data_IF_795965563146
#
_entry.id   IF_795965563146
#
_cell.length_a   1.000
_cell.length_b   1.000
_cell.length_c   1.000
_cell.angle_alpha   90.00
_cell.angle_beta   90.00
_cell.angle_gamma   90.00
#
_symmetry.space_group_name_H-M   'P 1'
#
loop_
_entity.id
_entity.type
_entity.pdbx_description
1 polymer ?
#
# COMPACT_ATOMS: atom_id res chain seq x y z
N UNK A 1 -52.45 -15.44 13.49
CA UNK A 1 -51.56 -15.41 14.95
C UNK A 1 -49.93 -15.22 14.57
N UNK A 2 -49.13 -14.22 14.08
CA UNK A 2 -47.93 -14.59 14.63
C UNK A 2 -47.05 -13.60 12.97
N UNK A 3 -46.73 -12.72 13.66
CA UNK A 3 -45.69 -11.82 12.97
C UNK A 3 -45.31 -10.74 13.90
N UNK A 4 -44.13 -10.63 14.51
CA UNK A 4 -44.18 -9.49 15.70
C UNK A 4 -42.41 -9.83 15.91
N UNK A 5 -41.81 -11.10 15.38
CA UNK A 5 -40.16 -11.13 16.10
C UNK A 5 -39.15 -10.58 15.20
N UNK A 6 -39.44 -10.00 13.92
CA UNK A 6 -38.35 -9.70 13.15
C UNK A 6 -37.98 -8.03 13.37
N UNK A 7 -39.01 -7.52 13.60
CA UNK A 7 -38.25 -5.78 13.80
C UNK A 7 -37.82 -5.53 15.03
N UNK A 8 -37.87 -6.25 15.76
CA UNK A 8 -36.89 -6.11 17.11
C UNK A 8 -35.54 -6.46 17.27
N UNK A 9 -35.00 -7.38 16.41
CA UNK A 9 -33.64 -7.64 16.73
C UNK A 9 -32.84 -7.13 15.61
N UNK A 10 -33.51 -6.19 14.68
CA UNK A 10 -32.92 -5.39 13.84
C UNK A 10 -32.36 -4.13 14.48
N UNK A 11 -33.92 -3.57 14.92
CA UNK A 11 -33.16 -2.30 16.17
C UNK A 11 -32.62 -2.47 17.49
N UNK A 12 -32.29 -3.44 18.06
CA UNK A 12 -31.69 -3.84 18.78
C UNK A 12 -30.16 -4.16 18.55
N UNK A 13 -29.65 -5.13 17.46
CA UNK A 13 -28.58 -4.77 16.32
C UNK A 13 -28.38 -3.44 16.31
N UNK A 14 -28.57 -2.64 15.76
CA UNK A 14 -28.48 -1.16 15.16
C UNK A 14 -28.16 -0.20 16.19
N UNK A 15 -28.72 -0.33 17.43
CA UNK A 15 -28.89 0.65 18.79
C UNK A 15 -27.35 -0.17 19.56
N UNK A 16 -27.28 -1.37 19.30
CA UNK A 16 -26.65 -2.31 20.63
C UNK A 16 -24.77 -1.09 19.47
N UNK A 17 -24.82 -1.38 17.83
CA UNK A 17 -23.95 -0.88 16.93
C UNK A 17 -23.99 0.60 17.63
N UNK A 18 -24.53 1.30 17.27
CA UNK A 18 -24.79 2.94 17.89
C UNK A 18 -23.96 2.92 18.99
N UNK A 19 -24.20 2.62 20.10
CA UNK A 19 -23.57 2.46 21.41
C UNK A 19 -22.36 2.09 21.84
N UNK A 20 -21.84 1.05 20.96
CA UNK A 20 -20.55 0.89 20.78
C UNK A 20 -19.46 1.63 19.98
N UNK A 21 -19.94 2.42 19.25
CA UNK A 21 -19.20 3.90 18.76
C UNK A 21 -19.12 4.90 19.61
N UNK A 22 -19.42 4.71 20.83
CA UNK A 22 -19.25 5.45 22.07
C UNK A 22 -18.04 5.11 22.68
N UNK A 23 -17.06 6.41 22.54
CA UNK A 23 -15.50 6.36 23.08
C UNK A 23 -14.71 6.25 22.00
N UNK A 24 -15.13 5.52 21.07
CA UNK A 24 -13.99 5.23 19.38
C UNK A 24 -13.61 6.53 18.82
N UNK A 25 -14.12 7.55 18.79
CA UNK A 25 -13.52 8.69 18.13
C UNK A 25 -14.06 9.16 16.74
N UNK A 26 -14.68 8.01 16.41
CA UNK A 26 -15.54 8.11 14.90
C UNK A 26 -16.74 9.35 15.35
N UNK A 27 -16.91 10.19 14.52
CA UNK A 27 -18.66 10.27 14.51
C UNK A 27 -19.13 9.74 14.28
N UNK A 28 -20.64 9.79 14.98
CA UNK A 28 -21.63 9.10 15.15
C UNK A 28 -22.51 9.00 13.92
N UNK A 29 -23.02 10.30 13.94
CA UNK A 29 -24.36 11.16 13.53
C UNK A 29 -24.38 11.95 11.66
N UNK A 30 -22.56 11.80 11.54
CA UNK A 30 -22.15 11.94 10.36
C UNK A 30 -21.88 11.10 9.42
N UNK A 31 -21.88 11.43 7.91
CA UNK A 31 -21.05 10.50 7.13
C UNK A 31 -19.74 10.99 7.35
N UNK A 32 -19.13 9.63 7.01
CA UNK A 32 -17.70 9.77 7.29
C UNK A 32 -16.99 9.91 5.74
N UNK A 33 -16.24 10.35 5.11
CA UNK A 33 -15.95 10.19 3.73
C UNK A 33 -14.45 9.54 3.85
N UNK A 34 -14.09 8.51 3.38
CA UNK A 34 -13.20 7.75 3.57
C UNK A 34 -12.49 8.12 1.84
N UNK A 35 -11.51 8.99 1.46
CA UNK A 35 -11.00 9.51 0.44
C UNK A 35 -10.19 8.37 -0.19
N UNK A 36 -10.30 7.68 -1.43
CA UNK A 36 -9.05 7.14 -2.10
C UNK A 36 -8.43 8.29 -3.02
N UNK A 37 -6.88 8.15 -2.93
CA UNK A 37 -6.37 8.80 -3.83
C UNK A 37 -5.91 8.69 -4.82
N UNK A 38 -6.27 7.98 -5.66
CA UNK A 38 -6.16 7.28 -6.59
C UNK A 38 -7.65 6.38 -7.45
N UNK A 39 -7.38 5.82 -8.38
CA UNK A 39 -8.79 4.82 -9.62
C UNK A 39 -9.26 3.84 -8.59
N UNK A 40 -10.33 3.79 -8.88
CA UNK A 40 -11.49 2.76 -8.08
C UNK A 40 -10.34 1.53 -8.85
N UNK A 41 -10.33 0.02 -7.65
CA UNK A 41 -9.87 -1.16 -8.10
C UNK A 41 -8.24 -1.01 -7.82
N UNK A 42 -7.61 0.10 -7.53
CA UNK A 42 -6.04 -0.37 -7.04
C UNK A 42 -6.04 -0.80 -5.76
N UNK A 43 -5.09 -0.94 -5.21
CA UNK A 43 -5.04 -1.59 -3.79
C UNK A 43 -5.35 -1.06 -2.61
N UNK A 44 -5.31 0.03 -2.43
CA UNK A 44 -5.64 1.14 -1.27
C UNK A 44 -7.03 0.93 -1.49
N UNK A 45 -7.94 1.30 -2.63
CA UNK A 45 -9.15 1.21 -3.07
C UNK A 45 -9.79 0.04 -2.12
N UNK A 46 -9.44 -1.03 -2.39
CA UNK A 46 -9.79 -2.42 -1.89
C UNK A 46 -9.83 -2.26 -0.91
N UNK A 47 -8.39 -2.17 -0.12
CA UNK A 47 -8.32 -2.22 1.35
C UNK A 47 -9.21 -1.81 1.71
N UNK A 48 -9.24 0.05 1.66
CA UNK A 48 -10.55 1.13 2.45
C UNK A 48 -11.66 0.63 2.48
N UNK A 49 -12.09 -0.54 1.56
CA UNK A 49 -13.43 -0.80 1.14
C UNK A 49 -13.88 -1.59 1.66
N UNK A 50 -12.66 -2.11 2.47
CA UNK A 50 -12.98 -3.55 3.65
C UNK A 50 -13.05 -2.57 5.15
N UNK A 51 -12.19 -1.55 5.15
CA UNK A 51 -12.06 -0.89 6.30
C UNK A 51 -13.51 -0.34 6.54
N UNK A 52 -13.86 0.01 5.36
CA UNK A 52 -15.63 1.27 5.19
C UNK A 52 -16.64 -0.22 6.13
N UNK A 53 -16.25 -1.18 5.61
CA UNK A 53 -17.75 -2.33 6.06
C UNK A 53 -17.49 -2.72 7.19
N UNK A 54 -16.26 -2.77 7.79
CA UNK A 54 -15.56 -3.43 9.17
C UNK A 54 -16.45 -2.56 9.79
N UNK A 55 -16.35 -0.93 9.80
CA UNK A 55 -16.60 0.64 10.26
C UNK A 55 -18.07 0.63 10.75
N UNK A 56 -18.88 0.34 9.74
CA UNK A 56 -20.12 -0.08 9.70
C UNK A 56 -20.95 -1.17 10.31
N UNK A 57 -20.38 -2.39 10.22
CA UNK A 57 -20.91 -3.36 10.64
C UNK A 57 -20.40 -4.03 11.79
N UNK A 58 -19.11 -3.41 12.58
CA UNK A 58 -18.88 -3.46 14.26
C UNK A 58 -19.51 -2.43 14.74
N UNK A 59 -19.47 -1.22 14.32
CA UNK A 59 -19.41 0.29 15.05
C UNK A 59 -20.93 0.99 14.60
N UNK A 60 -21.75 0.68 13.84
CA UNK A 60 -22.66 1.32 12.91
C UNK A 60 -22.12 2.55 12.33
N UNK A 61 -21.29 2.57 11.88
CA UNK A 61 -20.83 3.83 11.47
C UNK A 61 -21.75 4.48 9.73
N UNK A 62 -21.30 5.38 9.29
CA UNK A 62 -21.77 5.59 8.16
C UNK A 62 -20.73 6.14 7.07
N UNK A 63 -20.21 5.12 6.23
CA UNK A 63 -19.09 5.29 5.47
C UNK A 63 -19.33 5.35 3.79
N UNK A 64 -18.40 6.42 3.31
CA UNK A 64 -18.84 6.65 1.57
C UNK A 64 -16.96 6.44 1.38
N UNK A 65 -16.94 5.63 0.03
CA UNK A 65 -15.47 5.64 -0.02
C UNK A 65 -15.71 6.44 -1.33
N UNK A 66 -14.56 7.55 -1.60
CA UNK A 66 -14.74 8.48 -2.79
C UNK A 66 -13.47 8.05 -3.63
N UNK A 67 -12.98 7.72 -4.67
CA UNK A 67 -12.06 7.92 -5.48
C UNK A 67 -11.78 9.63 -6.05
N UNK A 68 -10.39 9.85 -6.30
CA UNK A 68 -9.93 10.81 -7.01
C UNK A 68 -8.96 10.55 -8.19
N UNK A 69 -9.19 10.93 -9.21
CA UNK A 69 -8.16 10.83 -10.52
C UNK A 69 -6.77 11.00 -10.36
N UNK A 70 -6.19 11.81 -9.32
CA UNK A 70 -4.99 12.13 -9.41
C UNK A 70 -5.04 12.14 -7.57
N UNK A 71 -3.70 11.62 -7.58
CA UNK A 71 -3.38 11.55 -6.05
C UNK A 71 -3.27 12.99 -5.35
N UNK A 72 -2.68 13.87 -5.79
CA UNK A 72 -2.31 14.83 -5.71
C UNK A 72 -3.85 15.49 -5.15
N UNK A 73 -4.74 15.73 -5.94
CA UNK A 73 -5.98 16.76 -5.60
C UNK A 73 -6.81 15.47 -4.24
N UNK A 74 -7.12 14.09 -4.35
CA UNK A 74 -6.87 13.60 -3.35
C UNK A 74 -6.60 13.56 -1.91
N UNK A 75 -4.81 13.69 -1.66
CA UNK A 75 -4.54 14.08 -0.91
C UNK A 75 -5.11 15.58 -0.52
N UNK A 76 -4.84 16.65 -1.13
CA UNK A 76 -5.00 18.45 -0.55
C UNK A 76 -6.55 18.08 -0.70
N UNK A 77 -7.18 17.18 -0.70
CA UNK A 77 -8.53 17.43 -0.53
C UNK A 77 -8.95 16.83 1.16
N UNK A 78 -8.15 16.39 1.29
CA UNK A 78 -7.80 15.49 2.86
C UNK A 78 -7.44 16.65 3.72
N UNK A 79 -6.26 17.20 2.93
CA UNK A 79 -5.59 17.89 3.69
C UNK A 79 -6.66 19.25 4.56
N UNK A 80 -7.16 19.64 3.45
CA UNK A 80 -8.06 21.18 3.21
C UNK A 80 -9.53 20.56 4.47
N UNK A 81 -9.99 19.34 4.66
CA UNK A 81 -11.14 19.17 5.04
C UNK A 81 -10.87 19.62 6.94
N UNK A 82 -12.07 19.61 7.28
CA UNK A 82 -12.29 19.93 8.50
C UNK A 82 -11.51 18.99 9.52
N UNK A 83 -10.73 18.90 10.74
CA UNK A 83 -10.13 18.37 11.22
C UNK A 83 -11.26 17.75 12.18
N UNK A 84 -12.37 16.88 11.92
CA UNK A 84 -13.42 16.72 12.45
C UNK A 84 -13.45 15.22 12.73
N UNK A 85 -13.10 14.86 12.14
CA UNK A 85 -12.92 13.08 11.39
C UNK A 85 -14.12 12.38 10.76
N UNK A 86 -14.66 13.96 9.44
CA UNK A 86 -15.72 13.16 8.99
C UNK A 86 -14.99 13.22 7.43
N UNK A 87 -13.55 13.46 7.34
CA UNK A 87 -12.81 12.93 5.78
C UNK A 87 -11.60 12.33 6.45
N UNK A 88 -11.26 11.03 5.84
CA UNK A 88 -10.00 10.41 6.19
C UNK A 88 -9.53 9.91 5.34
N UNK A 89 -8.19 9.41 5.13
CA UNK A 89 -7.70 8.60 3.88
C UNK A 89 -7.18 7.61 4.81
N UNK A 90 -6.78 6.31 3.51
CA UNK A 90 -5.48 5.51 3.68
C UNK A 90 -4.37 5.89 3.11
N UNK A 91 -3.37 6.24 3.47
CA UNK A 91 -2.33 6.77 2.89
C UNK A 91 -1.11 5.59 2.75
N UNK A 92 -0.77 6.00 1.35
CA UNK A 92 0.43 4.85 1.46
C UNK A 92 1.63 5.93 0.86
N UNK A 93 3.04 4.98 0.32
CA UNK A 93 3.95 5.62 -0.21
C UNK A 93 3.95 6.62 -0.83
N UNK A 94 2.86 7.03 -2.01
CA UNK A 94 2.34 7.86 -2.93
C UNK A 94 2.30 9.42 -1.80
N UNK A 95 1.83 9.17 -0.85
CA UNK A 95 2.34 10.51 -0.34
C UNK A 95 3.20 11.61 -0.11
N UNK A 96 4.13 10.39 0.73
CA UNK A 96 5.62 10.95 1.16
C UNK A 96 6.20 11.41 -0.40
N UNK A 97 6.31 10.10 -1.43
CA UNK A 97 7.15 10.32 -2.63
C UNK A 97 6.85 11.26 -3.55
N UNK A 98 5.55 11.62 -3.50
CA UNK A 98 4.94 13.19 -4.24
C UNK A 98 5.83 14.40 -3.67
N UNK A 99 5.59 14.31 -2.26
CA UNK A 99 6.36 15.75 -1.85
C UNK A 99 7.79 15.71 -1.95
N UNK A 100 8.46 14.62 -1.62
CA UNK A 100 9.36 14.65 -1.24
C UNK A 100 10.08 15.06 -2.92
N UNK A 101 9.58 14.48 -4.12
CA UNK A 101 10.08 14.71 -5.52
C UNK A 101 9.84 16.20 -6.02
N UNK A 102 8.80 16.75 -5.11
CA UNK A 102 8.58 18.50 -5.59
C UNK A 102 7.01 18.29 -6.26
N UNK A 103 6.27 16.78 -6.65
CA UNK A 103 5.21 17.03 -7.56
C UNK A 103 3.97 17.73 -7.11
N UNK A 104 4.25 17.27 -5.74
CA UNK A 104 2.80 18.02 -5.04
C UNK A 104 3.48 18.73 -3.50
N UNK A 105 2.53 19.47 -3.09
CA UNK A 105 2.80 20.67 -1.87
C UNK A 105 2.12 20.37 -0.75
N UNK A 106 1.82 19.62 -0.48
CA UNK A 106 0.82 18.78 0.61
C UNK A 106 1.97 17.87 1.42
N UNK A 107 2.53 18.15 2.79
CA UNK A 107 3.53 17.73 3.32
C UNK A 107 2.75 16.77 4.01
N UNK A 108 3.41 15.06 4.10
CA UNK A 108 3.03 14.39 4.44
C UNK A 108 3.20 13.79 6.30
N UNK A 109 3.87 14.92 6.82
CA UNK A 109 4.56 15.36 8.45
C UNK A 109 3.71 15.97 8.71
N UNK A 110 3.33 17.10 8.47
CA UNK A 110 2.70 18.37 9.06
C UNK A 110 1.07 18.67 8.61
N UNK A 111 0.60 18.50 7.38
CA UNK A 111 -0.57 18.61 6.71
C UNK A 111 -1.55 17.37 6.84
N UNK A 112 -1.29 16.71 7.94
CA UNK A 112 -2.01 15.59 7.96
C UNK A 112 -1.88 15.02 9.62
N UNK A 113 -2.91 14.47 10.49
CA UNK A 113 -3.15 13.60 11.45
C UNK A 113 -3.07 11.93 10.76
N UNK A 114 -2.19 11.75 11.68
CA UNK A 114 -1.73 9.93 11.82
C UNK A 114 -2.59 9.26 13.09
N UNK A 115 -3.58 8.72 12.63
CA UNK A 115 -4.53 7.69 13.49
C UNK A 115 -3.87 6.35 13.20
N UNK A 116 -3.46 5.84 12.74
CA UNK A 116 -2.83 4.53 12.10
C UNK A 116 -2.28 3.88 11.57
N UNK A 117 -1.25 3.09 11.15
CA UNK A 117 -0.56 2.06 10.44
C UNK A 117 -1.38 1.17 10.64
N UNK A 118 -2.09 0.65 9.94
CA UNK A 118 -2.99 -0.46 9.65
C UNK A 118 -2.41 -1.73 8.97
N UNK A 119 -1.60 -1.46 7.76
CA UNK A 119 -1.28 -3.36 7.43
C UNK A 119 0.51 -2.78 6.38
N UNK A 120 0.90 -4.02 6.19
CA UNK A 120 1.91 -3.65 4.98
C UNK A 120 1.62 -3.77 3.76
N UNK A 121 2.17 -3.38 2.92
CA UNK A 121 2.12 -3.46 1.72
C UNK A 121 1.57 -4.60 1.34
N UNK A 122 2.66 -5.50 1.52
CA UNK A 122 2.86 -7.31 1.04
C UNK A 122 4.11 -7.39 -0.05
N UNK A 123 3.49 -7.84 -1.12
CA UNK A 123 4.50 -8.57 -1.97
C UNK A 123 4.53 -7.91 -3.40
N UNK A 124 5.84 -6.87 -3.52
CA UNK A 124 5.50 -6.33 -5.21
C UNK A 124 6.84 -7.83 -6.02
N UNK A 125 5.89 -8.36 -6.94
CA UNK A 125 6.29 -9.20 -7.76
C UNK A 125 7.46 -8.61 -8.76
N UNK A 126 8.84 -9.22 -8.78
CA UNK A 126 9.88 -8.95 -10.27
C UNK A 126 9.16 -9.96 -11.47
N UNK A 127 9.04 -9.23 -12.38
CA UNK A 127 8.86 -10.42 -13.31
C UNK A 127 10.06 -9.76 -14.36
N UNK A 128 10.12 -10.74 -15.16
CA UNK A 128 11.77 -10.41 -16.22
C UNK A 128 10.85 -11.63 -17.48
N UNK A 129 10.94 -11.12 -19.12
CA UNK A 129 10.57 -12.00 -20.02
C UNK A 129 10.74 -13.37 -20.36
N UNK A 130 9.76 -14.35 -20.63
CA UNK A 130 9.41 -15.53 -20.59
C UNK A 130 11.13 -16.27 -21.00
N UNK A 131 11.48 -15.63 -22.19
CA UNK A 131 12.87 -15.90 -22.47
C UNK A 131 14.42 -15.15 -22.14
N UNK A 132 14.25 -14.78 -21.08
CA UNK A 132 15.31 -13.93 -20.18
C UNK A 132 16.39 -15.22 -20.36
N UNK A 133 17.38 -14.36 -20.37
CA UNK A 133 18.86 -15.87 -20.28
C UNK A 133 19.11 -16.28 -18.42
N UNK A 134 18.44 -15.52 -18.20
CA UNK A 134 18.38 -15.74 -16.21
C UNK A 134 16.79 -16.72 -15.99
N UNK A 135 17.03 -17.36 -14.69
CA UNK A 135 15.86 -18.13 -14.35
C UNK A 135 15.29 -17.06 -12.66
N UNK A 136 16.43 -16.81 -12.31
CA UNK A 136 16.26 -16.53 -10.43
C UNK A 136 16.96 -15.60 -10.45
N UNK A 137 16.82 -14.13 -9.25
CA UNK A 137 17.21 -13.21 -8.80
C UNK A 137 18.82 -13.05 -9.47
N UNK A 138 19.37 -13.97 -8.59
CA UNK A 138 20.72 -14.39 -8.69
C UNK A 138 21.29 -13.84 -10.16
N UNK A 139 20.78 -14.75 -10.93
CA UNK A 139 21.47 -15.01 -12.46
C UNK A 139 20.52 -13.56 -12.63
N UNK A 140 19.85 -12.68 -12.27
CA UNK A 140 19.63 -11.42 -13.13
C UNK A 140 20.83 -10.36 -12.69
N UNK A 141 21.02 -10.60 -10.99
CA UNK A 141 21.62 -9.88 -10.37
C UNK A 141 23.10 -9.86 -11.38
N UNK A 142 23.89 -10.93 -11.37
CA UNK A 142 24.80 -11.35 -12.40
C UNK A 142 25.15 -10.51 -13.56
N UNK A 143 24.20 -10.71 -14.01
CA UNK A 143 24.21 -10.50 -15.43
C UNK A 143 23.84 -9.03 -15.96
N UNK A 144 23.11 -8.25 -15.09
CA UNK A 144 23.12 -6.96 -14.54
C UNK A 144 24.56 -6.19 -14.48
N UNK A 145 25.41 -6.98 -13.71
CA UNK A 145 26.79 -5.96 -13.33
C UNK A 145 27.88 -6.66 -14.36
N UNK A 146 27.45 -7.68 -15.21
CA UNK A 146 28.17 -7.81 -16.58
C UNK A 146 28.08 -6.88 -17.62
N UNK A 147 26.48 -6.52 -17.58
CA UNK A 147 26.25 -6.05 -18.83
C UNK A 147 25.71 -4.26 -18.09
N UNK A 148 26.28 -3.21 -17.74
CA UNK A 148 25.56 -1.81 -16.50
C UNK A 148 25.09 -1.28 -17.71
N UNK A 149 23.92 -0.89 -17.62
CA UNK A 149 23.18 0.15 -18.68
C UNK A 149 23.15 -0.80 -19.74
N UNK A 150 22.44 -1.50 -19.60
CA UNK A 150 22.03 -2.28 -21.23
C UNK A 150 20.61 -3.21 -20.28
N UNK A 151 20.54 -3.76 -19.23
CA UNK A 151 18.94 -3.89 -19.49
C UNK A 151 18.19 -2.73 -18.96
N UNK A 152 16.80 -2.86 -19.41
CA UNK A 152 15.92 -2.18 -19.40
C UNK A 152 14.52 -2.35 -18.65
N UNK A 153 14.75 -1.51 -17.07
CA UNK A 153 13.22 -1.55 -16.08
C UNK A 153 12.56 -0.85 -16.38
N UNK A 154 11.59 -1.10 -16.47
CA UNK A 154 9.78 0.21 -16.69
C UNK A 154 9.27 0.48 -15.87
N UNK A 155 8.89 1.65 -15.60
CA UNK A 155 8.51 2.12 -13.88
C UNK A 155 8.05 3.47 -14.14
N UNK A 156 7.34 3.68 -13.49
CA UNK A 156 6.77 5.22 -13.96
C UNK A 156 7.93 5.99 -13.21
N UNK A 157 7.71 7.85 -13.89
CA UNK A 157 8.86 8.70 -14.08
C UNK A 157 9.17 8.70 -12.44
N UNK A 158 7.83 8.74 -11.87
CA UNK A 158 8.29 8.94 -10.05
C UNK A 158 7.16 8.50 -9.30
N UNK A 159 7.49 7.43 -8.43
CA UNK A 159 6.34 6.49 -8.29
C UNK A 159 6.87 5.48 -7.33
N UNK A 160 6.35 4.80 -6.55
CA UNK A 160 6.86 4.29 -5.68
C UNK A 160 8.08 2.73 -6.48
N UNK A 161 7.76 2.32 -7.63
CA UNK A 161 8.70 1.19 -8.22
C UNK A 161 9.80 1.42 -8.61
N UNK A 162 10.13 3.48 -9.00
CA UNK A 162 10.70 4.03 -9.57
C UNK A 162 12.09 4.02 -8.34
N UNK A 163 11.39 4.24 -7.10
CA UNK A 163 12.28 4.43 -5.26
C UNK A 163 12.27 2.88 -5.44
N UNK A 164 11.50 1.92 -5.50
CA UNK A 164 11.99 -0.01 -5.41
C UNK A 164 13.64 -0.18 -5.97
N UNK A 165 13.03 0.07 -7.30
CA UNK A 165 14.28 0.20 -8.30
C UNK A 165 15.48 0.78 -7.92
N UNK A 166 15.55 2.24 -7.55
CA UNK A 166 16.55 2.96 -6.41
C UNK A 166 17.09 2.16 -6.12
N UNK A 167 16.77 1.78 -5.24
CA UNK A 167 17.30 0.94 -3.95
C UNK A 167 17.74 -0.12 -4.05
N UNK A 168 17.24 -1.10 -5.25
CA UNK A 168 17.88 -2.25 -5.65
C UNK A 168 19.12 -2.04 -6.10
N UNK A 169 19.07 -1.16 -7.29
CA UNK A 169 19.99 -0.79 -7.74
C UNK A 169 21.59 -0.46 -6.93
N UNK A 170 21.09 0.84 -5.86
CA UNK A 170 22.41 1.06 -4.86
C UNK A 170 22.89 -0.05 -4.03
N UNK A 171 21.82 -0.88 -3.33
CA UNK A 171 21.92 -1.83 -2.12
C UNK A 171 23.22 -3.33 -3.33
N UNK A 172 22.28 -3.54 -4.46
CA UNK A 172 22.91 -4.52 -5.50
C UNK A 172 24.48 -3.80 -6.09
N UNK A 173 24.54 -2.54 -6.24
CA UNK A 173 25.51 -2.54 -7.39
C UNK A 173 25.19 -2.37 -8.85
N UNK A 174 24.09 -2.63 -9.10
CA UNK A 174 23.44 -2.28 -10.76
C UNK A 174 23.17 -1.14 -11.09
N UNK A 175 23.35 -0.86 -12.53
CA UNK A 175 22.92 0.20 -13.47
C UNK A 175 22.16 -0.65 -14.07
N UNK A 176 20.65 0.02 -14.24
CA UNK A 176 19.39 0.10 -15.46
C UNK A 176 19.43 0.88 -16.06
N UNK A 177 18.72 0.80 -17.16
CA UNK A 177 17.98 2.10 -18.18
C UNK A 177 16.65 1.99 -17.65
N UNK A 178 15.98 3.16 -17.13
CA UNK A 178 14.87 3.40 -16.81
C UNK A 178 14.21 3.75 -17.83
N UNK A 179 12.56 2.81 -18.00
CA UNK A 179 12.15 2.95 -19.64
C UNK A 179 10.71 3.47 -18.84
N UNK A 180 10.11 4.16 -19.08
CA UNK A 180 8.62 4.83 -18.41
C UNK A 180 7.60 4.03 -18.94
N UNK A 181 7.02 3.31 -18.32
CA UNK A 181 5.97 2.38 -18.29
C UNK A 181 4.93 2.65 -16.95
N UNK A 182 4.35 3.72 -17.13
CA UNK A 182 3.30 4.64 -15.57
C UNK A 182 2.41 3.43 -15.36
N UNK A 183 1.75 2.62 -15.96
CA UNK A 183 1.07 1.40 -16.03
C UNK A 183 1.18 -0.06 -15.61
N UNK A 184 0.74 -0.52 -15.04
CA UNK A 184 1.16 -2.07 -14.62
C UNK A 184 0.63 -2.54 -15.93
N UNK A 185 -0.47 -2.76 -16.72
CA UNK A 185 -0.91 -2.93 -18.14
C UNK A 185 -0.22 -2.35 -18.99
N UNK A 186 1.00 -1.65 -19.31
CA UNK A 186 2.33 -1.12 -20.25
C UNK A 186 3.25 -2.36 -19.88
N UNK A 187 3.21 -2.54 -18.41
CA UNK A 187 4.71 -3.18 -17.68
C UNK A 187 4.23 -4.73 -18.33
N UNK A 188 3.50 -5.34 -17.89
CA UNK A 188 2.86 -6.70 -18.82
C UNK A 188 3.13 -6.86 -20.47
N UNK A 189 2.69 -5.76 -21.04
CA UNK A 189 2.61 -5.71 -22.37
C UNK A 189 4.00 -5.64 -22.96
N UNK A 190 5.01 -4.91 -22.19
CA UNK A 190 6.37 -4.58 -22.74
C UNK A 190 6.94 -5.98 -21.99
N UNK A 191 6.63 -6.48 -20.89
CA UNK A 191 7.27 -7.11 -20.57
C UNK A 191 7.23 -8.80 -21.57
N UNK A 192 6.02 -9.09 -21.70
CA UNK A 192 5.73 -9.78 -22.45
C UNK A 192 6.16 -9.94 -24.50
N UNK A 193 6.58 -8.55 -24.29
CA UNK A 193 7.11 -8.20 -25.98
C UNK A 193 8.30 -8.35 -25.98
N UNK A 194 9.54 -8.02 -24.78
CA UNK A 194 10.43 -8.30 -24.55
C UNK A 194 11.16 -6.98 -24.83
N UNK A 195 10.54 -5.22 -24.83
CA UNK A 195 10.41 -4.27 -24.41
C UNK A 195 11.12 -3.83 -23.03
N UNK A 196 11.11 -4.23 -22.66
CA UNK A 196 11.28 -4.16 -20.83
C UNK A 196 12.05 -5.60 -20.58
N UNK A 197 13.37 -5.12 -19.61
CA UNK A 197 14.16 -6.76 -19.08
C UNK A 197 13.52 -6.87 -17.48
N UNK A 198 12.96 -6.17 -17.14
CA UNK A 198 12.22 -6.12 -15.69
C UNK A 198 11.51 -5.09 -15.18
N UNK A 199 10.26 -5.83 -14.46
CA UNK A 199 9.31 -4.25 -14.08
C UNK A 199 8.43 -5.48 -12.59
N UNK A 200 7.73 -4.38 -11.99
CA UNK A 200 7.23 -4.72 -10.67
C UNK A 200 5.54 -5.32 -11.52
N UNK A 201 5.15 -6.18 -11.47
CA UNK A 201 3.73 -6.47 -11.23
C UNK A 201 3.04 -6.69 -9.95
N UNK A 202 1.61 -6.65 -10.45
CA UNK A 202 0.34 -7.37 -8.96
C UNK A 202 0.82 -9.03 -8.75
N UNK A 203 0.82 -9.85 -8.25
CA UNK A 203 0.90 -11.28 -7.68
C UNK A 203 -0.07 -11.73 -8.59
N UNK A 204 -1.43 -11.11 -8.74
CA UNK A 204 -2.12 -11.84 -9.47
C UNK A 204 -2.40 -12.22 -10.97
N UNK A 205 -1.51 -10.97 -11.49
CA UNK A 205 -1.55 -10.61 -13.01
C UNK A 205 0.00 -11.81 -13.22
N UNK A 206 0.78 -11.75 -12.28
CA UNK A 206 1.88 -12.03 -12.35
C UNK A 206 1.73 -14.07 -12.33
N UNK A 207 1.12 -14.20 -11.70
CA UNK A 207 0.74 -15.60 -11.49
C UNK A 207 0.22 -16.11 -12.76
N UNK A 208 -0.86 -15.52 -13.49
CA UNK A 208 -1.72 -15.51 -14.88
C UNK A 208 -0.63 -15.28 -16.10
N UNK A 209 -0.08 -14.54 -16.27
CA UNK A 209 0.73 -14.06 -17.45
C UNK A 209 2.06 -15.29 -17.12
N UNK A 210 2.73 -15.56 -16.26
CA UNK A 210 3.49 -16.76 -15.52
C UNK A 210 3.07 -17.98 -16.20
N UNK A 211 2.17 -18.02 -16.19
CA UNK A 211 0.99 -19.86 -16.39
C UNK A 211 1.00 -19.92 -18.05
N UNK A 212 0.92 -18.62 -18.72
CA UNK A 212 0.39 -18.38 -19.98
C UNK A 212 2.38 -18.52 -20.84
N UNK A 213 2.84 -18.03 -20.11
CA UNK A 213 4.23 -18.51 -20.48
C UNK A 213 4.85 -17.19 -21.36
N UNK A 214 4.47 -16.08 -20.91
CA UNK A 214 4.52 -14.68 -20.93
C UNK A 214 5.71 -13.84 -20.50
N UNK A 215 5.67 -14.19 -18.91
CA UNK A 215 6.99 -13.63 -18.25
C UNK A 215 7.35 -14.71 -17.89
N UNK A 216 8.50 -14.52 -16.44
CA UNK A 216 8.44 -15.73 -15.41
C UNK A 216 8.80 -14.60 -14.38
N UNK A 217 8.83 -15.33 -13.10
CA UNK A 217 9.21 -14.17 -11.73
C UNK A 217 9.86 -14.78 -11.43
N UNK A 218 10.82 -13.73 -10.69
CA UNK A 218 12.25 -13.98 -10.30
C UNK A 218 12.22 -13.64 -8.58
N UNK A 219 11.65 -13.31 -7.96
CA UNK A 219 11.47 -12.64 -6.43
C UNK A 219 10.02 -11.93 -6.46
N UNK A 220 9.69 -11.79 -4.80
CA UNK A 220 9.17 -10.46 -4.62
C UNK A 220 9.97 -9.53 -3.72
N UNK A 221 9.58 -8.27 -3.42
CA UNK A 221 10.17 -7.51 -2.48
C UNK A 221 9.23 -7.06 -1.68
N UNK A 222 9.49 -7.54 -0.51
CA UNK A 222 8.50 -7.11 0.72
C UNK A 222 8.94 -6.55 1.99
N UNK A 223 8.51 -5.97 3.06
CA UNK A 223 8.86 -5.39 3.94
C UNK A 223 10.16 -6.00 4.52
N UNK A 224 10.91 -5.84 5.88
CA UNK A 224 11.99 -6.03 6.30
C UNK A 224 11.51 -7.21 6.82
N UNK A 225 11.78 -8.60 6.64
CA UNK A 225 11.93 -9.71 7.73
C UNK A 225 10.37 -10.57 7.03
N UNK A 226 9.98 -9.94 6.23
CA UNK A 226 8.46 -10.21 5.75
C UNK A 226 8.74 -11.95 5.01
N UNK A 227 8.44 -12.75 4.66
CA UNK A 227 8.46 -14.08 4.24
C UNK A 227 7.07 -14.33 3.46
N UNK A 228 7.04 -14.83 2.48
CA UNK A 228 6.50 -15.49 1.69
C UNK A 228 5.41 -16.47 1.86
N UNK A 229 5.29 -16.99 3.13
CA UNK A 229 4.26 -17.90 3.49
C UNK A 229 3.26 -16.69 4.61
N UNK A 230 3.49 -15.91 4.70
CA UNK A 230 2.75 -14.82 5.04
C UNK A 230 1.73 -14.74 3.90
N UNK A 231 1.67 -14.48 3.15
CA UNK A 231 0.39 -14.98 1.69
C UNK A 231 -0.14 -16.06 2.05
N UNK A 232 -1.39 -15.82 2.13
CA UNK A 232 -2.95 -16.74 2.99
C UNK A 232 -2.79 -18.12 1.84
N UNK A 233 -1.99 -18.11 0.60
CA UNK A 233 -1.98 -19.23 -0.22
C UNK A 233 -0.57 -19.83 -0.70
N UNK A 234 -0.21 -21.00 -0.72
CA UNK A 234 1.28 -21.55 -1.26
C UNK A 234 1.55 -20.86 -2.92
N UNK A 235 2.58 -20.29 -2.73
CA UNK A 235 3.36 -20.00 -4.07
C UNK A 235 4.10 -20.51 -4.38
N UNK A 236 4.69 -20.98 -5.99
CA UNK A 236 6.00 -21.40 -6.32
C UNK A 236 7.43 -20.76 -5.54
N UNK A 237 8.26 -21.59 -5.52
CA UNK A 237 9.50 -21.29 -4.84
C UNK A 237 9.83 -19.80 -5.26
N UNK A 238 10.12 -19.84 -6.69
CA UNK A 238 10.19 -18.99 -7.47
C UNK A 238 9.84 -17.39 -7.34
N UNK A 239 8.87 -17.63 -6.01
CA UNK A 239 7.95 -15.92 -5.51
C UNK A 239 9.15 -15.70 -4.48
N UNK A 240 9.71 -16.63 -3.50
CA UNK A 240 10.23 -16.12 -2.31
C UNK A 240 10.84 -15.00 -2.56
N UNK A 241 10.39 -14.32 -1.47
CA UNK A 241 11.50 -12.58 -1.15
C UNK A 241 12.88 -12.38 -1.42
N UNK A 242 13.21 -11.47 -2.40
CA UNK A 242 14.76 -11.01 -2.41
C UNK A 242 15.68 -11.85 -0.98
N UNK A 243 14.92 -10.99 -0.20
CA UNK A 243 15.64 -11.54 1.74
C UNK A 243 15.54 -12.93 2.09
N UNK A 244 14.31 -13.78 1.83
CA UNK A 244 14.90 -15.14 1.75
C UNK A 244 15.67 -15.56 0.60
N UNK A 245 15.80 -14.99 -0.52
CA UNK A 245 16.91 -15.39 -1.23
C UNK A 245 18.50 -15.38 -1.14
N UNK A 246 18.57 -14.63 -0.06
CA UNK A 246 19.84 -14.35 0.49
C UNK A 246 20.17 -12.59 0.06
N UNK A 247 19.36 -11.97 -0.46
CA UNK A 247 19.79 -10.73 -0.78
C UNK A 247 19.28 -9.90 0.54
N UNK A 248 19.82 -10.04 1.77
CA UNK A 248 19.09 -9.16 3.20
C UNK A 248 18.77 -7.23 3.01
N UNK A 249 19.11 -6.74 2.08
CA UNK A 249 19.10 -5.64 2.05
C UNK A 249 18.15 -5.12 1.23
N UNK A 250 17.64 -6.23 0.19
CA UNK A 250 16.83 -5.88 -0.57
C UNK A 250 15.13 -6.39 -0.11
N UNK A 251 14.94 -4.88 0.67
CA UNK A 251 13.38 -5.03 1.23
C UNK A 251 13.04 -3.53 1.08
N UNK A 252 11.73 -3.24 0.93
CA UNK A 252 11.23 -2.13 1.03
C UNK A 252 10.52 -2.12 1.95
N UNK A 253 10.41 -0.52 2.79
CA UNK A 253 9.45 -0.64 3.83
C UNK A 253 8.02 0.48 3.20
N UNK A 254 6.91 -0.47 2.95
CA UNK A 254 5.53 0.39 2.58
C UNK A 254 4.56 0.01 3.41
N UNK A 255 3.63 0.85 4.00
CA UNK A 255 2.72 0.68 4.88
C UNK A 255 1.88 1.63 4.59
N UNK A 256 0.35 1.15 4.79
CA UNK A 256 -0.82 1.80 4.86
C UNK A 256 -1.23 2.24 5.84
N UNK A 257 -1.43 3.63 5.69
CA UNK A 257 -1.99 4.77 7.23
C UNK A 257 -3.32 5.52 7.22
N UNK A 258 -3.76 5.00 8.23
CA UNK A 258 -4.82 6.05 8.42
C UNK A 258 -4.60 6.98 8.97
N UNK A 259 -5.41 8.15 7.68
CA UNK A 259 -4.88 9.68 8.20
C UNK A 259 -6.18 10.42 8.00
N UNK A 260 -6.20 11.59 8.63
CA UNK A 260 -7.08 12.62 8.67
C UNK A 260 -6.19 13.86 8.07
N UNK A 261 -7.45 15.34 8.30
CA UNK A 261 -6.23 16.51 8.24
C UNK A 261 -5.82 16.51 9.28
N UNK A 262 -4.79 17.73 9.09
CA UNK A 262 -3.72 18.56 10.54
C UNK A 262 -4.76 18.60 11.54
N UNK A 263 -4.30 18.96 12.77
CA UNK A 263 -5.12 19.34 13.82
C UNK A 263 -6.92 18.76 14.44
N UNK A 264 -6.29 17.24 14.05
CA UNK A 264 -7.31 16.38 14.91
C UNK A 264 -6.99 16.18 16.57
N UNK A 265 -8.39 16.65 16.86
CA UNK A 265 -8.41 16.40 18.37
C UNK A 265 -7.55 15.21 19.33
N UNK A 266 -6.83 15.13 20.04
CA UNK A 266 -6.20 14.20 20.79
C UNK A 266 -6.53 13.07 21.20
N UNK A 267 -7.81 13.26 22.33
CA UNK A 267 -8.22 12.39 22.50
C UNK A 267 -8.73 11.33 21.57
N UNK A 268 -9.73 11.79 20.33
CA UNK A 268 -10.64 11.68 19.18
C UNK A 268 -9.52 10.72 18.74
N UNK A 269 -8.34 11.32 18.74
CA UNK A 269 -7.17 10.17 17.83
C UNK A 269 -6.69 9.39 18.43
N UNK A 270 -6.91 9.10 19.72
CA UNK A 270 -6.04 7.68 20.40
C UNK A 270 -7.67 7.34 20.35
N UNK A 271 -8.54 7.53 20.52
CA UNK A 271 -10.08 6.49 20.34
C UNK A 271 -9.92 5.83 19.25
N UNK A 272 -10.01 6.66 17.96
CA UNK A 272 -9.86 5.72 16.65
C UNK A 272 -8.47 4.77 16.60
N UNK A 273 -7.11 5.55 16.83
CA UNK A 273 -6.10 4.37 16.84
C UNK A 273 -6.92 2.69 17.65
N UNK A 274 -7.12 3.31 18.63
CA UNK A 274 -7.65 1.53 19.66
C UNK A 274 -8.82 1.08 18.57
N UNK A 275 -9.93 1.96 18.45
CA UNK A 275 -10.77 1.37 17.10
C UNK A 275 -10.90 0.74 16.21
N UNK A 276 -9.37 0.97 15.78
CA UNK A 276 -9.37 0.48 14.67
C UNK A 276 -8.21 -1.08 14.34
N UNK A 277 -7.69 -1.24 16.26
CA UNK A 277 -7.26 -2.66 16.31
C UNK A 277 -7.89 -3.57 16.15
N UNK A 278 -9.85 -3.01 16.87
CA UNK A 278 -11.10 -4.40 16.57
C UNK A 278 -11.20 -4.43 15.13
N UNK A 279 -11.61 -3.49 14.44
CA UNK A 279 -11.59 -3.57 13.04
C UNK A 279 -10.04 -4.18 12.50
N UNK A 280 -9.05 -3.80 12.05
CA UNK A 280 -8.13 -5.03 11.44
C UNK A 280 -8.05 -6.20 11.62
N UNK A 281 -8.33 -6.45 13.05
CA UNK A 281 -8.20 -8.04 13.79
C UNK A 281 -9.46 -8.72 13.90
N UNK A 282 -10.85 -7.95 13.23
CA UNK A 282 -11.79 -8.97 12.44
C UNK A 282 -11.78 -9.38 11.33
N UNK A 283 -12.12 -11.06 11.39
CA UNK A 283 -12.07 -11.75 10.29
C UNK A 283 -12.21 -11.45 9.62
N UNK A 284 -13.63 -10.94 8.97
CA UNK A 284 -13.80 -10.46 7.89
C UNK A 284 -12.85 -9.36 6.80
N UNK A 285 -12.58 -8.35 7.84
CA UNK A 285 -11.68 -7.30 7.25
C UNK A 285 -10.19 -7.60 7.07
N UNK A 286 -9.60 -8.76 8.33
CA UNK A 286 -8.38 -9.60 8.06
C UNK A 286 -8.16 -10.18 7.04
N UNK A 287 -9.19 -10.91 6.52
CA UNK A 287 -9.12 -12.26 5.53
C UNK A 287 -8.88 -11.50 4.61
N UNK A 288 -9.99 -10.38 4.27
CA UNK A 288 -9.92 -9.21 3.38
C UNK A 288 -8.94 -8.78 2.38
N UNK A 289 -7.99 -8.13 3.39
CA UNK A 289 -6.73 -7.67 3.25
C UNK A 289 -5.78 -8.71 2.82
N UNK A 290 -5.75 -9.63 3.77
CA UNK A 290 -4.95 -10.40 3.38
C UNK A 290 -5.27 -11.00 1.80
N UNK A 291 -6.27 -11.58 1.31
CA UNK A 291 -6.48 -12.06 0.31
C UNK A 291 -6.28 -11.07 -1.09
N UNK A 292 -6.19 -10.03 -0.75
CA UNK A 292 -5.76 -8.77 -1.54
C UNK A 292 -4.00 -8.84 -1.73
N UNK A 293 -3.43 -9.66 -1.04
CA UNK A 293 -2.21 -9.94 -1.07
C UNK A 293 -1.19 -8.58 -0.04
N UNK A 294 -1.70 -8.35 0.98
CA UNK A 294 -1.48 -7.36 2.15
C UNK A 294 -1.30 -8.23 3.19
N UNK A 295 -0.52 -7.04 3.95
CA UNK A 295 -0.51 -7.91 5.67
C UNK A 295 -1.57 -7.25 5.85
N UNK A 296 -2.26 -7.14 7.04
CA UNK A 296 -2.72 -6.66 8.52
C UNK A 296 -1.87 -6.84 9.48
N UNK A 297 -1.73 -5.18 9.54
CA UNK A 297 -1.51 -5.27 11.21
C UNK A 297 -1.62 -4.18 11.98
N UNK A 298 -2.18 -3.78 13.03
CA UNK A 298 -2.49 -2.67 13.26
C UNK A 298 -0.77 -2.50 14.24
N UNK A 299 -0.88 -1.12 14.67
CA UNK A 299 0.07 -0.45 15.29
C UNK A 299 -0.53 0.58 16.19
N UNK A 300 0.24 0.52 17.48
CA UNK A 300 -1.02 2.19 18.49
C UNK A 300 -0.12 3.13 17.17
N UNK A 301 -0.13 4.63 18.29
CA UNK A 301 0.13 5.66 18.21
C UNK A 301 1.43 5.99 17.67
N UNK A 302 2.26 5.65 18.84
CA UNK A 302 3.89 5.32 18.79
C UNK A 302 4.09 5.09 18.05
N UNK A 303 4.00 3.34 17.81
CA UNK A 303 4.80 3.00 16.87
C UNK A 303 3.98 3.07 15.36
N UNK A 304 3.16 3.94 15.13
CA UNK A 304 2.95 4.37 13.87
C UNK A 304 3.22 5.41 13.18
N UNK A 305 3.83 6.48 14.51
CA UNK A 305 4.91 7.43 13.84
C UNK A 305 6.20 7.32 14.12
N UNK A 306 6.79 6.12 14.18
CA UNK A 306 8.06 5.62 14.37
C UNK A 306 7.74 4.72 12.65
N UNK A 307 7.05 4.22 12.58
CA UNK A 307 6.69 3.50 11.46
C UNK A 307 7.01 4.31 9.74
N UNK A 308 6.15 5.46 10.27
CA UNK A 308 6.33 6.45 9.11
C UNK A 308 7.12 7.38 9.17
N UNK A 309 7.83 7.89 10.33
CA UNK A 309 9.11 8.35 10.07
C UNK A 309 10.18 7.76 9.25
N UNK A 310 10.28 6.23 9.83
CA UNK A 310 10.90 5.40 9.09
C UNK A 310 11.17 5.17 7.74
N UNK A 311 9.93 4.78 7.39
CA UNK A 311 9.82 5.01 5.70
C UNK A 311 10.35 6.38 5.31
N UNK A 312 9.33 7.31 5.32
CA UNK A 312 9.92 8.64 5.02
C UNK A 312 11.23 8.91 5.03
N UNK A 313 12.22 8.53 6.01
CA UNK A 313 13.73 8.92 5.95
C UNK A 313 14.64 7.46 4.87
N UNK A 314 13.86 6.94 4.64
CA UNK A 314 14.46 5.83 3.50
C UNK A 314 14.01 6.14 2.02
N UNK A 315 12.87 6.75 2.13
CA UNK A 315 12.35 7.66 0.70
C UNK A 315 13.27 8.67 0.79
N UNK A 316 13.39 9.53 1.35
CA UNK A 316 14.29 10.97 1.07
C UNK A 316 15.74 10.38 1.11
N UNK A 317 16.25 8.95 1.62
CA UNK A 317 17.78 8.89 1.13
C UNK A 317 17.38 8.46 -0.50
N UNK A 318 16.44 7.44 -0.91
CA UNK A 318 16.92 6.77 -2.17
C UNK A 318 16.28 8.03 -3.09
N UNK A 319 15.44 9.26 -2.49
CA UNK A 319 15.30 10.53 -3.75
C UNK A 319 16.75 10.86 -3.63
N UNK A 320 17.64 11.07 -2.86
CA UNK A 320 18.73 12.24 -2.45
C UNK A 320 19.88 10.90 -4.10
N UNK A 321 20.08 9.34 -3.66
CA UNK A 321 20.74 8.79 -4.67
C UNK A 321 20.11 8.89 -5.60
N UNK A 322 18.88 8.92 -6.24
CA UNK A 322 18.24 9.33 -7.71
C UNK A 322 18.22 10.91 -8.30
N UNK A 323 18.78 11.56 -7.35
CA UNK A 323 18.80 12.80 -7.78
C UNK A 323 17.53 13.72 -7.83
N UNK A 324 16.33 12.93 -7.15
CA UNK A 324 15.14 13.21 -7.23
C UNK A 324 14.84 14.05 -6.42
N UNK A 325 15.45 14.80 -5.11
CA UNK A 325 15.30 15.13 -3.71
C UNK A 325 14.99 16.53 -4.19
N UNK A 326 13.74 17.13 -3.69
CA UNK A 326 13.51 18.45 -4.07
C UNK A 326 12.77 19.52 -2.35
N UNK A 327 12.39 18.58 -1.89
CA UNK A 327 11.59 19.05 -0.20
C UNK A 327 12.42 18.23 0.74
N UNK A 328 12.89 18.94 1.45
CA UNK A 328 13.69 18.18 2.73
C UNK A 328 13.27 18.86 4.13
#
# INVERSE_FOLDING_TARGET
>A
GGSSSSSSSASSASAAASAAADGIGFPKNETITLAVPGKAGGGSDLAIRYYSEGLNRIYGLKTTVTNYDSNTVGHQTVANAKPDGTTLTLATSALNIQYITGNATVNPMTDFTLIACLQDNGFSTLAVPANAPYDDFQGFVDYAKSHPNELNAGMPAAGANTFLFGKLCSVLGIELNKVECASESDRLTNLAGGFIDIGVVGLGNAQEYSKAGKLKVIGTVAGDGITIDQYPAELPENYKTLQEQGFKDCYMLVYHYLMGPAGMDETMVKQMNAAMEEVVNDPTVHDGIAGIGHIPGWHDLEESEELHQKEYDELVNIAKNLGMYVQG
#
